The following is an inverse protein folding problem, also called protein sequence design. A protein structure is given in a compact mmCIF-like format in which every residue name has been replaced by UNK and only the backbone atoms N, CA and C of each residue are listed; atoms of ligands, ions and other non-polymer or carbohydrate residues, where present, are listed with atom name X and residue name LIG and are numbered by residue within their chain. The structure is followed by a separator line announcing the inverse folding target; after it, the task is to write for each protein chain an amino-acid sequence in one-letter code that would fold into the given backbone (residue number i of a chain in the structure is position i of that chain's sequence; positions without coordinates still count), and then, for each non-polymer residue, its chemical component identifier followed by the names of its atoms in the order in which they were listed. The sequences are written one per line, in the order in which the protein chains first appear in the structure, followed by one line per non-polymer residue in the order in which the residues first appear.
data_IF_914879437606
#
_entry.id   IF_914879437606
#
_cell.length_a   1.000
_cell.length_b   1.000
_cell.length_c   1.000
_cell.angle_alpha   90.00
_cell.angle_beta   90.00
_cell.angle_gamma   90.00
#
_symmetry.space_group_name_H-M   'P 1'
#
loop_
_entity.id
_entity.type
_entity.pdbx_description
1 polymer ?
#
# COMPACT_ATOMS: atom_id res chain seq x y z
N UNK A 1 1.53 -7.38 -7.25
CA UNK A 1 2.42 -6.70 -8.25
C UNK A 1 1.72 -5.35 -8.65
N UNK A 2 2.59 -4.14 -8.94
CA UNK A 2 1.83 -3.32 -9.73
C UNK A 2 2.61 -2.87 -10.79
N UNK A 3 2.12 -2.32 -12.47
CA UNK A 3 3.00 -2.26 -13.55
C UNK A 3 2.44 -1.28 -13.83
N UNK A 4 3.09 -0.16 -14.50
CA UNK A 4 2.38 0.97 -15.21
C UNK A 4 2.97 0.93 -16.51
N UNK A 5 2.60 0.72 -17.35
CA UNK A 5 2.64 0.92 -19.21
C UNK A 5 2.64 2.44 -19.30
N UNK A 6 3.89 2.86 -19.79
CA UNK A 6 4.29 4.23 -20.30
C UNK A 6 3.85 4.54 -21.42
N UNK A 7 3.41 6.00 -21.69
CA UNK A 7 2.76 6.38 -23.59
C UNK A 7 3.76 6.79 -24.16
N UNK A 8 3.58 6.91 -25.20
CA UNK A 8 4.89 7.52 -26.48
C UNK A 8 5.36 8.71 -26.00
N UNK A 9 4.59 9.71 -25.47
CA UNK A 9 5.37 11.07 -24.93
C UNK A 9 5.09 11.74 -23.50
N UNK A 10 4.93 10.76 -22.44
CA UNK A 10 4.79 10.62 -21.03
C UNK A 10 6.27 11.15 -20.54
N UNK A 11 6.58 12.25 -19.59
CA UNK A 11 7.40 12.52 -19.30
C UNK A 11 7.28 11.88 -17.86
N UNK A 12 8.79 11.42 -17.63
CA UNK A 12 9.18 10.38 -16.66
C UNK A 12 8.79 10.15 -14.88
N UNK A 13 8.26 11.68 -14.82
CA UNK A 13 7.99 12.33 -13.49
C UNK A 13 6.58 11.92 -13.36
N UNK A 14 5.62 12.05 -14.53
CA UNK A 14 4.56 11.45 -14.71
C UNK A 14 4.22 10.47 -14.61
N UNK A 15 4.87 9.26 -15.01
CA UNK A 15 5.01 7.85 -14.83
C UNK A 15 5.54 6.99 -13.52
N UNK A 16 6.58 8.36 -13.07
CA UNK A 16 6.50 7.88 -10.95
C UNK A 16 5.59 7.80 -10.46
N UNK A 17 4.66 9.57 -10.68
CA UNK A 17 3.58 9.49 -9.65
C UNK A 17 2.47 8.74 -9.89
N UNK A 18 2.24 8.38 -11.15
CA UNK A 18 1.14 7.33 -11.41
C UNK A 18 1.68 5.96 -10.90
N UNK A 19 2.96 5.43 -11.19
CA UNK A 19 3.58 4.50 -10.00
C UNK A 19 3.65 4.37 -8.76
N UNK A 20 3.77 5.17 -7.77
CA UNK A 20 3.66 5.90 -6.55
C UNK A 20 1.96 5.54 -5.97
N UNK A 21 1.16 6.29 -6.73
CA UNK A 21 -0.03 6.04 -6.82
C UNK A 21 -0.18 4.68 -6.62
N UNK A 22 -0.14 3.81 -7.88
CA UNK A 22 -0.88 2.38 -8.06
C UNK A 22 -0.31 1.52 -6.86
N UNK A 23 1.63 1.74 -6.50
CA UNK A 23 1.98 1.09 -5.15
C UNK A 23 1.06 1.45 -3.96
N UNK A 24 1.29 2.42 -3.81
CA UNK A 24 0.39 2.87 -2.47
C UNK A 24 -1.12 2.27 -2.90
N UNK A 25 -2.12 2.45 -3.72
CA UNK A 25 -3.30 1.88 -3.86
C UNK A 25 -3.11 0.32 -3.31
N UNK A 26 -2.48 -0.23 -3.88
CA UNK A 26 -2.04 -2.18 -3.78
C UNK A 26 -1.84 -2.54 -2.43
N UNK A 27 -1.45 -1.13 -1.47
CA UNK A 27 -1.25 -1.36 -0.38
C UNK A 27 0.37 -2.48 -0.11
N UNK A 28 0.99 -2.66 -1.05
CA UNK A 28 2.92 -3.39 -1.16
C UNK A 28 3.41 -3.24 0.23
N UNK A 29 3.24 -2.06 -0.10
CA UNK A 29 4.52 -1.38 1.34
C UNK A 29 3.86 -1.77 3.01
N UNK A 30 2.50 -1.98 3.18
CA UNK A 30 1.56 -2.25 4.07
C UNK A 30 1.87 -3.46 4.29
N UNK A 31 2.08 -4.37 3.48
CA UNK A 31 2.02 -6.10 3.33
C UNK A 31 3.53 -6.62 3.49
N UNK A 32 4.29 -5.76 2.70
CA UNK A 32 5.71 -6.29 3.09
C UNK A 32 6.31 -6.04 4.68
N UNK A 33 5.61 -4.91 5.38
CA UNK A 33 5.90 -4.52 6.86
C UNK A 33 5.11 -5.36 7.78
N UNK A 34 4.14 -6.14 7.26
CA UNK A 34 3.44 -7.12 8.15
C UNK A 34 3.76 -8.62 8.13
N UNK A 35 4.72 -8.85 6.81
CA UNK A 35 4.87 -10.09 6.95
C UNK A 35 6.72 -10.22 6.86
N UNK A 36 7.34 -9.04 7.66
CA UNK A 36 8.88 -8.81 7.96
C UNK A 36 8.95 -9.48 9.44
N UNK A 37 8.08 -9.92 10.34
CA UNK A 37 8.27 -10.90 11.34
C UNK A 37 7.02 -11.46 11.46
N UNK A 38 7.13 -13.03 12.05
CA UNK A 38 5.92 -13.65 12.18
C UNK A 38 5.00 -12.59 13.63
N UNK A 39 3.65 -12.38 13.26
CA UNK A 39 2.95 -11.45 14.52
C UNK A 39 1.78 -13.26 14.58
N UNK A 40 1.73 -13.04 15.68
CA UNK A 40 0.63 -13.80 16.46
C UNK A 40 -0.53 -13.55 16.19
N UNK A 41 -1.76 -14.37 16.28
CA UNK A 41 -3.01 -14.69 16.05
C UNK A 41 -4.08 -13.30 16.58
N UNK A 42 -3.33 -13.51 17.92
CA UNK A 42 -3.90 -11.57 18.76
C UNK A 42 -3.07 -10.20 17.97
N UNK A 43 -1.93 -10.27 17.95
CA UNK A 43 -1.47 -9.07 17.50
C UNK A 43 -2.16 -9.00 16.30
N UNK A 44 -2.23 -9.98 15.08
CA UNK A 44 -3.30 -9.44 13.98
C UNK A 44 -4.22 -8.88 14.29
N UNK A 45 -5.04 -9.61 15.22
CA UNK A 45 -6.43 -8.86 15.33
C UNK A 45 -6.49 -7.64 15.89
N UNK A 46 -5.22 -7.19 16.71
CA UNK A 46 -5.06 -6.04 17.34
C UNK A 46 -4.86 -5.01 16.16
N UNK A 47 -3.76 -5.35 15.30
CA UNK A 47 -3.49 -4.17 13.83
C UNK A 47 -4.36 -4.07 13.07
N UNK A 48 -5.24 -5.70 12.71
CA UNK A 48 -6.57 -5.13 11.86
C UNK A 48 -7.96 -4.30 12.62
N UNK A 49 -7.74 -4.56 13.89
CA UNK A 49 -8.35 -2.96 14.67
C UNK A 49 -8.39 -1.56 14.23
N UNK A 50 -6.98 -1.49 15.10
CA UNK A 50 -6.57 -0.21 14.47
C UNK A 50 -6.56 0.21 13.35
N UNK A 51 -6.08 -0.60 12.40
CA UNK A 51 -6.25 -0.14 11.07
C UNK A 51 -7.88 0.61 10.72
N UNK A 52 -8.76 -0.47 11.12
CA UNK A 52 -10.19 0.01 10.75
C UNK A 52 -10.55 0.69 11.44
N UNK A 53 -10.02 1.45 12.61
CA UNK A 53 -10.43 2.34 13.30
C UNK A 53 -9.77 3.62 12.74
N UNK A 54 -8.54 3.83 12.37
CA UNK A 54 -7.87 5.15 11.57
C UNK A 54 -8.41 4.89 10.33
N UNK A 55 -9.35 4.17 9.45
CA UNK A 55 -9.53 4.12 8.33
C UNK A 55 -10.70 5.02 8.62
N UNK A 56 -11.65 4.71 9.50
CA UNK A 56 -13.19 4.98 9.86
C UNK A 56 -12.63 6.72 10.35
N UNK A 57 -11.65 7.12 11.17
CA UNK A 57 -11.45 8.75 11.29
C UNK A 57 -10.78 9.55 10.27
N UNK A 58 -10.52 9.24 9.64
CA UNK A 58 -10.10 9.79 7.99
C UNK A 58 -11.28 9.42 6.81
N UNK A 59 -12.08 9.04 7.23
CA UNK A 59 -13.31 9.00 6.46
C UNK A 59 -14.63 10.27 6.67
#
# INVERSE_FOLDING_TARGET
MTQVVLGENEGIESALRRFKRQVSKAGILADVKSHRHFETPLEKRKRKAIMARRKRRFR
#
